data_IF_637138891413
#
_entry.id   IF_637138891413
#
_cell.length_a   1.000
_cell.length_b   1.000
_cell.length_c   1.000
_cell.angle_alpha   90.00
_cell.angle_beta   90.00
_cell.angle_gamma   90.00
#
_symmetry.space_group_name_H-M   'P 1'
#
loop_
_entity.id
_entity.type
_entity.pdbx_description
1 polymer ?
#
# COMPACT_ATOMS: atom_id res chain seq x y z
N UNK A 1 -51.80 -0.29 -29.00
CA UNK A 1 -50.85 -1.13 -28.85
C UNK A 1 -49.40 -0.73 -28.51
N UNK A 2 -49.28 -0.51 -27.24
CA UNK A 2 -48.13 0.30 -26.53
C UNK A 2 -46.90 -0.71 -26.15
N UNK A 3 -45.90 -0.41 -27.68
CA UNK A 3 -44.63 -1.36 -27.59
C UNK A 3 -43.94 -0.60 -26.16
N UNK A 4 -44.05 -0.81 -25.28
CA UNK A 4 -42.96 -0.04 -24.32
C UNK A 4 -41.67 -0.55 -24.43
N UNK A 5 -40.28 -0.07 -24.95
CA UNK A 5 -38.95 -0.43 -25.13
C UNK A 5 -38.40 0.48 -23.98
N UNK A 6 -38.42 -0.38 -22.95
CA UNK A 6 -37.60 0.05 -21.85
C UNK A 6 -35.97 0.04 -22.63
N UNK A 7 -35.08 0.66 -22.70
CA UNK A 7 -33.99 0.77 -22.75
C UNK A 7 -32.86 -0.20 -22.18
N UNK A 8 -33.09 -1.40 -21.64
CA UNK A 8 -32.17 -1.85 -20.67
C UNK A 8 -30.82 -1.32 -20.48
N UNK A 9 -30.14 -0.57 -19.61
CA UNK A 9 -29.33 -0.03 -19.34
C UNK A 9 -28.43 -1.16 -18.78
N UNK A 10 -27.50 -1.83 -19.84
CA UNK A 10 -26.32 -2.89 -19.65
C UNK A 10 -25.23 -2.11 -18.34
N UNK A 11 -26.07 -1.97 -17.54
CA UNK A 11 -25.11 -1.21 -16.18
C UNK A 11 -23.78 -2.06 -16.52
N UNK A 12 -22.63 -1.83 -17.03
CA UNK A 12 -21.18 -2.71 -17.11
C UNK A 12 -21.19 -2.27 -15.24
N UNK A 13 -20.85 -3.21 -14.35
CA UNK A 13 -20.72 -3.10 -13.17
C UNK A 13 -18.97 -3.41 -13.13
N UNK A 14 -19.11 -2.20 -12.62
CA UNK A 14 -17.43 -1.78 -12.08
C UNK A 14 -17.12 -3.03 -11.67
N UNK A 15 -15.95 -3.68 -12.47
CA UNK A 15 -14.96 -4.76 -12.29
C UNK A 15 -13.97 -4.30 -11.44
N UNK A 16 -13.90 -4.10 -10.10
CA UNK A 16 -13.05 -3.73 -8.53
C UNK A 16 -12.09 -4.32 -8.03
N UNK A 17 -11.04 -5.28 -8.76
CA UNK A 17 -10.10 -5.88 -8.04
C UNK A 17 -8.87 -5.00 -7.85
N UNK A 18 -7.68 -4.66 -6.72
CA UNK A 18 -6.86 -3.87 -6.61
C UNK A 18 -5.26 -4.62 -6.61
N UNK A 19 -4.68 -5.32 -7.61
CA UNK A 19 -3.66 -5.63 -7.37
C UNK A 19 -2.84 -3.91 -7.30
N UNK A 20 -1.88 -4.20 -6.27
CA UNK A 20 -0.59 -3.27 -5.84
C UNK A 20 0.44 -3.49 -6.87
N UNK A 21 0.43 -2.29 -8.23
CA UNK A 21 1.41 -2.34 -9.26
C UNK A 21 2.26 -1.79 -8.65
N UNK A 22 2.59 -0.62 -7.84
CA UNK A 22 3.40 0.64 -7.30
C UNK A 22 3.43 1.06 -6.52
N UNK A 23 4.08 1.76 -5.80
CA UNK A 23 3.70 2.98 -4.93
C UNK A 23 4.46 4.32 -5.23
N UNK A 24 3.81 5.45 -5.02
CA UNK A 24 4.24 6.66 -5.61
C UNK A 24 5.64 6.71 -5.36
N UNK A 25 6.60 7.56 -5.89
CA UNK A 25 7.84 7.67 -5.95
C UNK A 25 7.66 8.50 -4.33
N UNK A 26 8.63 8.80 -3.62
CA UNK A 26 8.55 9.31 -2.36
C UNK A 26 8.21 11.11 -1.86
N UNK A 27 8.04 11.08 -0.87
CA UNK A 27 7.29 12.60 -0.28
C UNK A 27 8.49 13.31 -0.85
N UNK A 28 8.16 14.63 -1.46
CA UNK A 28 8.62 15.72 -1.94
C UNK A 28 8.87 16.92 -1.05
N UNK A 29 9.82 17.08 -0.01
CA UNK A 29 10.38 17.18 0.90
C UNK A 29 10.75 16.72 2.16
N UNK A 30 10.98 17.39 3.16
CA UNK A 30 11.70 16.93 4.39
C UNK A 30 10.56 16.59 5.37
N UNK A 31 10.23 15.35 5.49
CA UNK A 31 9.27 14.42 6.33
C UNK A 31 9.31 15.24 7.68
N UNK A 32 8.57 16.32 8.59
CA UNK A 32 8.78 16.48 10.17
C UNK A 32 7.86 15.22 10.90
N UNK A 33 8.61 14.97 11.68
CA UNK A 33 8.14 13.89 12.50
C UNK A 33 7.89 14.56 13.90
N UNK A 34 6.67 14.08 14.55
CA UNK A 34 6.33 14.70 15.93
C UNK A 34 6.39 13.81 16.90
N UNK A 35 6.44 13.84 18.08
CA UNK A 35 5.57 13.15 19.30
C UNK A 35 4.40 11.99 18.86
N UNK A 36 3.26 12.47 18.47
CA UNK A 36 1.79 12.15 19.09
C UNK A 36 1.24 12.01 17.55
N UNK A 37 1.43 12.59 16.51
CA UNK A 37 0.41 12.76 15.71
C UNK A 37 0.87 12.59 13.70
N UNK A 38 1.95 13.02 13.72
CA UNK A 38 2.55 12.63 12.39
C UNK A 38 2.57 11.42 12.13
N UNK A 39 1.76 11.32 10.79
CA UNK A 39 1.68 10.34 9.87
C UNK A 39 2.19 10.72 8.47
N UNK A 40 3.39 9.91 7.84
CA UNK A 40 3.44 9.76 6.39
C UNK A 40 2.80 9.03 5.68
N UNK A 41 2.10 10.01 4.61
CA UNK A 41 1.48 9.51 3.41
C UNK A 41 2.37 8.45 2.44
N UNK A 42 1.67 7.68 2.17
CA UNK A 42 1.99 6.20 1.56
C UNK A 42 0.98 6.07 0.32
N UNK A 43 1.40 6.96 -1.10
CA UNK A 43 0.47 6.22 -2.11
C UNK A 43 0.88 5.52 -3.06
N UNK A 44 -0.34 3.99 -2.50
CA UNK A 44 -0.29 2.98 -3.78
C UNK A 44 -1.29 3.44 -5.02
N UNK A 45 -0.61 2.72 -6.12
CA UNK A 45 -1.31 2.87 -7.42
C UNK A 45 -1.59 1.27 -7.73
N UNK A 46 -3.09 1.15 -8.24
CA UNK A 46 -3.33 -0.20 -8.44
C UNK A 46 -3.82 -0.74 -9.86
N UNK A 47 -3.45 -1.63 -10.34
CA UNK A 47 -3.77 -2.67 -11.86
C UNK A 47 -5.09 -2.58 -12.19
N UNK A 48 -5.23 -2.45 -13.28
CA UNK A 48 -6.52 -2.88 -13.62
C UNK A 48 -6.98 -4.33 -13.63
N UNK A 49 -6.14 -5.47 -13.40
CA UNK A 49 -6.62 -6.93 -13.38
C UNK A 49 -6.95 -7.06 -12.01
N UNK A 50 -7.97 -8.20 -12.20
CA UNK A 50 -9.15 -8.52 -11.28
C UNK A 50 -8.05 -9.78 -10.29
N UNK A 51 -8.02 -9.91 -9.30
CA UNK A 51 -7.44 -10.74 -8.61
C UNK A 51 -8.43 -10.53 -7.09
N UNK A 52 -8.46 -11.95 -6.94
CA UNK A 52 -9.70 -12.38 -5.77
C UNK A 52 -8.64 -12.76 -4.79
N UNK A 53 -8.08 -11.71 -3.76
CA UNK A 53 -7.56 -11.95 -2.85
C UNK A 53 -8.32 -12.56 -1.56
N UNK A 54 -7.70 -13.83 -1.21
CA UNK A 54 -8.06 -14.46 -0.21
C UNK A 54 -7.64 -14.03 1.39
N UNK A 55 -5.81 -13.22 1.39
CA UNK A 55 -5.60 -12.46 2.46
C UNK A 55 -4.86 -11.17 1.58
N UNK A 56 -4.82 -10.32 1.98
CA UNK A 56 -3.80 -8.81 1.29
C UNK A 56 -3.62 -7.93 2.76
N UNK A 57 -2.55 -8.23 3.16
CA UNK A 57 -1.84 -7.11 4.55
C UNK A 57 -0.79 -6.40 3.58
N UNK A 58 -0.39 -5.28 4.51
CA UNK A 58 0.94 -4.11 3.86
C UNK A 58 1.34 -4.51 5.51
N UNK A 59 2.63 -4.64 5.26
CA UNK A 59 3.72 -4.10 6.26
C UNK A 59 4.83 -3.04 6.14
N UNK A 60 4.81 -2.23 7.35
CA UNK A 60 5.43 -1.29 6.93
C UNK A 60 6.79 -1.33 7.87
N UNK A 61 7.90 -0.84 7.25
CA UNK A 61 8.75 -0.94 7.97
C UNK A 61 9.89 -0.13 7.89
N UNK A 62 10.91 0.51 8.43
CA UNK A 62 11.58 1.81 8.76
C UNK A 62 13.21 1.27 8.73
N UNK A 63 14.52 1.83 7.58
CA UNK A 63 15.95 1.22 7.75
C UNK A 63 16.03 2.52 7.78
N UNK A 64 17.48 2.75 7.95
CA UNK A 64 18.61 3.68 7.68
C UNK A 64 18.98 3.13 5.57
N UNK A 65 19.51 3.85 4.95
CA UNK A 65 20.05 3.65 4.00
C UNK A 65 21.12 2.56 4.06
N UNK A 66 21.77 2.97 5.39
CA UNK A 66 23.66 1.90 5.35
C UNK A 66 22.36 0.26 6.14
N UNK A 67 21.49 -0.05 6.53
CA UNK A 67 21.11 -1.12 7.18
C UNK A 67 19.77 -2.08 6.04
N UNK A 68 19.88 -0.59 4.91
CA UNK A 68 18.82 -1.51 4.18
C UNK A 68 19.78 -2.14 2.65
N UNK A 69 20.04 -3.43 3.31
CA UNK A 69 21.10 -4.11 2.66
C UNK A 69 20.55 -4.74 1.38
N UNK A 70 19.07 -4.85 0.71
CA UNK A 70 18.37 -5.81 -0.32
C UNK A 70 17.07 -4.52 -0.20
N UNK A 71 16.17 -4.53 -1.30
CA UNK A 71 14.83 -4.19 -1.89
C UNK A 71 14.06 -4.57 -1.20
N UNK A 72 14.17 -5.62 0.00
CA UNK A 72 13.18 -6.18 0.13
C UNK A 72 13.27 -6.58 1.59
N UNK A 73 14.29 -5.68 2.67
CA UNK A 73 14.55 -5.44 3.75
C UNK A 73 13.45 -4.13 4.41
N UNK A 74 12.93 -5.09 4.97
CA UNK A 74 11.81 -4.57 5.50
C UNK A 74 12.20 -2.85 7.12
N UNK A 75 13.60 -3.69 7.50
CA UNK A 75 13.84 -2.87 8.48
C UNK A 75 13.02 -2.54 10.07
N UNK A 76 13.26 -2.01 10.59
CA UNK A 76 12.50 -2.10 12.22
C UNK A 76 11.26 -1.50 11.54
N UNK A 77 10.07 -2.47 12.35
CA UNK A 77 8.69 -3.01 11.93
C UNK A 77 7.87 -1.41 12.46
N UNK A 78 7.05 -1.13 11.94
CA UNK A 78 6.27 0.27 12.61
C UNK A 78 4.49 0.21 12.55
N UNK A 79 4.12 -0.70 11.41
CA UNK A 79 2.52 -0.84 11.56
C UNK A 79 2.19 -1.81 10.70
N UNK A 80 1.47 -2.44 10.35
CA UNK A 80 0.69 -3.78 9.80
C UNK A 80 -0.62 -3.59 9.07
N UNK A 81 -1.45 -3.60 8.30
CA UNK A 81 -2.52 -3.33 8.11
C UNK A 81 -3.13 -4.41 7.50
N UNK A 82 -4.25 -4.98 7.63
CA UNK A 82 -4.96 -5.80 6.52
C UNK A 82 -6.20 -5.28 5.55
N UNK A 83 -6.04 -5.73 4.78
CA UNK A 83 -6.41 -4.35 3.60
C UNK A 83 -7.60 -5.20 3.23
N UNK A 84 -8.27 -6.31 3.35
CA UNK A 84 -9.26 -6.92 3.41
C UNK A 84 -10.50 -6.84 3.94
N UNK A 85 -9.79 -6.99 5.33
CA UNK A 85 -10.77 -6.20 6.54
C UNK A 85 -11.10 -4.62 6.31
N UNK A 86 -10.66 -3.76 6.03
CA UNK A 86 -10.33 -2.90 5.67
C UNK A 86 -11.44 -2.49 4.59
N UNK A 87 -11.84 -3.26 3.89
CA UNK A 87 -12.51 -3.20 2.28
C UNK A 87 -12.16 -2.29 1.19
N UNK A 88 -10.50 -2.47 1.46
CA UNK A 88 -9.32 -1.71 0.52
C UNK A 88 -9.00 -2.97 -0.72
N UNK A 89 -9.51 -4.10 -0.47
CA UNK A 89 -9.01 -4.98 -1.83
C UNK A 89 -9.71 -4.56 -3.29
N UNK A 90 -10.62 -3.94 -3.28
CA UNK A 90 -11.35 -3.99 -4.18
C UNK A 90 -11.52 -2.04 -4.18
N UNK A 91 -10.16 -1.30 -4.92
CA UNK A 91 -10.17 0.09 -5.19
C UNK A 91 -10.42 1.03 -6.57
N UNK A 92 -10.73 -0.86 -7.73
CA UNK A 92 -10.75 -0.31 -8.54
C UNK A 92 -9.32 -0.03 -9.11
N UNK A 93 -8.99 0.49 -10.46
CA UNK A 93 -8.28 0.81 -11.16
C UNK A 93 -7.82 2.26 -10.78
N UNK A 94 -6.96 2.60 -9.95
CA UNK A 94 -6.80 3.89 -9.36
C UNK A 94 -6.14 3.63 -8.14
N UNK A 95 -5.79 4.83 -7.05
CA UNK A 95 -4.69 5.16 -6.33
C UNK A 95 -5.65 5.11 -4.80
N UNK A 96 -4.68 4.77 -4.03
CA UNK A 96 -4.92 4.78 -2.15
C UNK A 96 -4.08 5.19 -1.48
N UNK A 97 -4.01 6.25 -0.44
CA UNK A 97 -3.27 6.07 0.42
C UNK A 97 -3.36 5.60 1.71
N UNK A 98 -2.21 4.99 2.23
CA UNK A 98 -2.25 4.68 3.80
C UNK A 98 -1.63 5.79 4.55
N UNK A 99 -1.99 6.46 5.56
CA UNK A 99 -1.17 7.11 6.59
C UNK A 99 -0.38 6.56 7.42
N UNK A 100 0.88 6.02 7.37
CA UNK A 100 1.43 5.20 8.28
C UNK A 100 2.23 6.13 9.62
N UNK A 101 2.14 5.79 10.65
CA UNK A 101 1.78 6.66 12.22
C UNK A 101 4.14 6.54 11.69
N UNK A 102 4.50 7.88 11.55
CA UNK A 102 5.81 7.95 11.62
C UNK A 102 6.15 9.01 12.77
N UNK A 103 6.62 8.80 13.96
CA UNK A 103 6.49 9.97 15.12
C UNK A 103 8.14 9.80 15.67
N UNK A 104 8.52 10.50 16.11
CA UNK A 104 10.01 11.23 16.09
C UNK A 104 11.04 10.22 17.02
N UNK A 105 10.28 8.84 17.60
CA UNK A 105 10.80 7.80 18.11
C UNK A 105 11.23 6.94 17.53
N UNK A 106 10.21 7.04 16.48
CA UNK A 106 10.84 6.20 15.16
C UNK A 106 12.20 6.10 14.29
N UNK A 107 12.28 7.23 14.86
CA UNK A 107 13.58 7.84 14.07
C UNK A 107 14.79 7.62 14.66
N UNK A 108 14.95 6.31 14.41
CA UNK A 108 16.52 5.76 16.06
C UNK A 108 17.33 6.33 15.66
N UNK A 109 18.23 6.78 14.61
CA UNK A 109 19.15 7.62 13.86
C UNK A 109 18.88 9.00 13.83
N UNK A 110 18.19 9.81 14.48
CA UNK A 110 17.76 11.18 14.74
C UNK A 110 17.21 11.72 13.05
N UNK A 111 17.54 13.04 12.95
CA UNK A 111 16.95 13.35 11.66
C UNK A 111 18.12 12.81 10.45
N UNK A 112 17.26 12.58 9.53
CA UNK A 112 18.11 12.13 7.97
C UNK A 112 17.40 11.39 7.25
N UNK A 113 18.60 10.99 6.41
CA UNK A 113 17.96 10.24 5.54
C UNK A 113 17.11 9.05 6.18
N UNK A 114 15.74 8.67 5.42
CA UNK A 114 15.38 6.97 5.72
C UNK A 114 14.72 6.13 4.55
N UNK A 115 14.06 4.97 5.18
CA UNK A 115 13.64 4.26 3.81
C UNK A 115 12.22 3.66 4.18
N UNK A 116 11.15 3.51 3.95
CA UNK A 116 10.18 3.23 4.55
C UNK A 116 9.83 1.99 3.66
N UNK A 117 10.18 0.83 3.90
CA UNK A 117 9.46 -0.44 3.01
C UNK A 117 7.89 -0.67 3.01
N UNK A 118 7.44 -0.36 2.25
CA UNK A 118 5.84 -1.08 2.21
C UNK A 118 6.06 -2.61 1.48
N UNK A 119 6.00 -3.59 2.46
CA UNK A 119 5.83 -5.19 2.28
C UNK A 119 4.32 -5.56 1.81
N UNK A 120 3.95 -6.05 0.73
CA UNK A 120 2.63 -6.03 0.22
C UNK A 120 2.54 -7.81 0.31
N UNK A 121 2.13 -8.55 0.85
CA UNK A 121 1.81 -9.97 1.40
C UNK A 121 0.18 -10.20 0.97
N UNK A 122 0.12 -11.19 0.08
CA UNK A 122 -1.33 -11.65 -0.49
C UNK A 122 -1.07 -12.68 -0.74
N UNK A 123 -2.15 -13.62 0.01
CA UNK A 123 -2.64 -14.74 -0.90
C UNK A 123 -4.14 -14.45 -1.93
N UNK A 124 -3.83 -15.22 -2.91
CA UNK A 124 -4.96 -14.92 -4.29
C UNK A 124 -5.10 -16.66 -4.65
N UNK A 125 -6.53 -16.61 -4.79
CA UNK A 125 -7.15 -17.84 -5.51
C UNK A 125 -7.06 -17.82 -6.75
N UNK A 126 -6.44 -18.04 -7.65
CA UNK A 126 -6.48 -17.98 -9.48
C UNK A 126 -7.56 -19.38 -9.82
N UNK A 127 -8.33 -19.48 -10.14
CA UNK A 127 -9.27 -20.64 -10.60
C UNK A 127 -8.86 -21.74 -10.90
N UNK A 128 -8.69 -22.41 -10.21
CA UNK A 128 -8.67 -24.09 -10.24
C UNK A 128 -6.80 -24.43 -10.14
N UNK A 129 -6.07 -23.41 -10.09
CA UNK A 129 -4.64 -23.71 -9.45
C UNK A 129 -3.84 -24.11 -8.24
N UNK A 130 -4.94 -23.59 -7.50
CA UNK A 130 -4.30 -24.03 -5.58
C UNK A 130 -4.02 -22.41 -5.29
N UNK A 131 -3.54 -21.96 -4.04
CA UNK A 131 -3.08 -20.98 -3.22
C UNK A 131 -2.13 -20.39 -4.15
N UNK A 132 -1.82 -19.19 -4.29
CA UNK A 132 -0.91 -18.22 -4.63
C UNK A 132 -0.47 -17.42 -3.52
N UNK A 133 1.12 -17.69 -3.38
CA UNK A 133 1.15 -16.68 -2.03
C UNK A 133 2.37 -15.37 -2.74
N UNK A 134 2.07 -14.35 -2.45
CA UNK A 134 2.84 -13.92 -3.04
C UNK A 134 3.36 -12.31 -2.14
N UNK A 135 4.98 -12.10 -2.74
CA UNK A 135 5.77 -11.04 -1.60
C UNK A 135 5.79 -9.85 -2.62
N UNK A 136 5.86 -8.51 -2.57
CA UNK A 136 6.20 -7.46 -3.56
C UNK A 136 6.55 -6.13 -1.97
N UNK A 137 7.78 -6.01 -2.52
CA UNK A 137 8.75 -4.93 -1.22
C UNK A 137 8.48 -3.63 -2.42
N UNK A 138 7.90 -2.39 -1.75
CA UNK A 138 8.32 -1.04 -2.18
C UNK A 138 8.96 -0.24 -1.21
N UNK A 139 10.18 -0.56 -1.93
CA UNK A 139 11.03 0.88 -0.82
C UNK A 139 11.05 2.42 -1.44
N UNK A 140 10.56 3.35 -0.44
CA UNK A 140 10.32 4.25 0.00
C UNK A 140 11.38 5.51 0.30
N UNK A 141 12.14 5.62 -0.13
CA UNK A 141 13.39 6.90 0.28
C UNK A 141 12.86 8.50 1.19
N UNK A 142 13.04 9.23 1.72
CA UNK A 142 11.97 10.44 2.34
C UNK A 142 13.66 10.77 3.55
N UNK A 143 13.64 12.41 3.42
CA UNK A 143 14.40 13.16 4.34
C UNK A 143 13.54 13.00 5.50
N UNK A 144 14.02 12.75 7.07
CA UNK A 144 13.44 12.84 8.42
C UNK A 144 14.23 14.10 9.19
N UNK A 145 13.04 15.30 9.58
CA UNK A 145 13.62 16.34 10.81
C UNK A 145 12.70 15.47 11.64
N UNK A 146 13.39 15.84 12.84
CA UNK A 146 12.95 15.59 14.07
C UNK A 146 12.38 16.94 14.61
N UNK A 147 11.26 17.31 15.68
CA UNK A 147 10.56 18.38 16.23
C UNK A 147 11.03 18.30 17.50
#
# INVERSE_FOLDING_TARGET
MYLSALASALVLLPFASAFISSVAPGFTGSYKADQTTSTFPVLFNTGSTMVDFMDLTVSFGLSTPADHTSNDTLGSPLFNMDLLAMRRSSTGPGKFTIDVPIKSSDLFNGAGTYILTAAVLHVSGVNQNGLVLGLNAFPITFNATVS
#
